data_IF_097542425628
#
_entry.id   IF_097542425628
#
_cell.length_a   1.000
_cell.length_b   1.000
_cell.length_c   1.000
_cell.angle_alpha   90.00
_cell.angle_beta   90.00
_cell.angle_gamma   90.00
#
_symmetry.space_group_name_H-M   'P 1'
#
loop_
_entity.id
_entity.type
_entity.pdbx_description
1 polymer ?
#
# COMPACT_ATOMS: atom_id res chain seq x y z
N UNK A 1 -12.73 -42.88 9.13
CA UNK A 1 -11.25 -41.80 8.56
C UNK A 1 -11.58 -41.13 7.15
N UNK A 2 -10.90 -40.36 7.39
CA UNK A 2 -10.89 -38.90 8.37
C UNK A 2 -11.50 -37.66 7.28
N UNK A 3 -12.20 -36.89 8.25
CA UNK A 3 -12.05 -35.52 7.68
C UNK A 3 -11.69 -34.80 8.67
N UNK A 4 -10.47 -33.99 7.25
CA UNK A 4 -9.89 -33.20 8.05
C UNK A 4 -10.25 -31.57 7.18
N UNK A 5 -11.11 -31.09 8.44
CA UNK A 5 -11.63 -29.69 7.81
C UNK A 5 -10.64 -29.09 8.77
N UNK A 6 -9.77 -28.83 7.63
CA UNK A 6 -9.02 -27.19 7.90
C UNK A 6 -9.79 -26.21 7.10
N UNK A 7 -10.70 -25.48 8.06
CA UNK A 7 -10.64 -24.61 7.28
C UNK A 7 -9.69 -24.12 6.40
N UNK A 8 -9.67 -23.92 5.39
CA UNK A 8 -9.20 -23.20 4.45
C UNK A 8 -9.95 -21.88 4.46
N UNK A 9 -9.32 -21.06 5.05
CA UNK A 9 -9.72 -19.40 4.59
C UNK A 9 -9.60 -19.25 2.86
N UNK A 10 -10.40 -19.51 1.89
CA UNK A 10 -10.22 -19.39 0.69
C UNK A 10 -9.63 -17.86 0.46
N UNK A 11 -8.55 -17.62 0.39
CA UNK A 11 -7.80 -15.93 -0.02
C UNK A 11 -8.52 -16.03 -1.15
N UNK A 12 -9.67 -15.45 -1.26
CA UNK A 12 -10.20 -14.82 -2.67
C UNK A 12 -8.61 -13.93 -2.97
N UNK A 13 -8.35 -13.93 -4.33
CA UNK A 13 -7.18 -13.36 -4.80
C UNK A 13 -7.98 -12.29 -5.14
N UNK A 14 -8.21 -11.02 -4.79
CA UNK A 14 -9.03 -10.05 -5.02
C UNK A 14 -7.62 -9.65 -5.89
N UNK A 15 -7.65 -9.43 -6.71
CA UNK A 15 -7.33 -8.86 -7.81
C UNK A 15 -6.75 -7.14 -7.33
N UNK A 16 -6.28 -7.18 -6.23
CA UNK A 16 -5.56 -5.82 -5.72
C UNK A 16 -4.79 -4.75 -6.76
N UNK A 17 -5.85 -4.05 -7.51
CA UNK A 17 -5.30 -3.73 -8.88
C UNK A 17 -4.40 -2.53 -7.77
N UNK A 18 -3.24 -2.16 -7.32
CA UNK A 18 -2.44 -1.10 -6.96
C UNK A 18 -2.59 -0.29 -7.68
N UNK A 19 -2.88 1.37 -7.33
CA UNK A 19 -3.19 2.60 -8.66
C UNK A 19 -2.26 3.16 -7.73
N UNK A 20 -1.59 4.23 -8.42
CA UNK A 20 -1.13 5.65 -7.92
C UNK A 20 -1.90 6.44 -7.31
N UNK A 21 -1.43 7.04 -5.81
CA UNK A 21 -2.42 7.20 -4.51
C UNK A 21 -2.45 6.21 -3.58
N UNK A 22 -2.41 5.00 -3.79
CA UNK A 22 -3.13 4.39 -3.08
C UNK A 22 -1.91 4.25 -2.28
N UNK A 23 -2.70 4.08 -0.51
CA UNK A 23 -1.66 3.76 0.90
C UNK A 23 -1.52 2.45 1.13
N UNK A 24 0.07 1.94 1.03
CA UNK A 24 0.47 0.58 0.85
C UNK A 24 1.75 0.79 1.88
N UNK A 25 1.49 -0.47 2.35
CA UNK A 25 2.52 -1.23 3.94
C UNK A 25 3.47 -2.14 3.21
N UNK A 26 4.31 -2.08 3.45
CA UNK A 26 5.50 -3.08 3.26
C UNK A 26 5.13 -4.01 4.53
N UNK A 27 6.40 -5.34 4.41
CA UNK A 27 6.16 -5.87 5.22
C UNK A 27 7.01 -5.87 6.58
N UNK A 28 7.85 -4.68 6.63
CA UNK A 28 8.53 -4.37 7.65
C UNK A 28 7.79 -3.19 8.18
N UNK A 29 6.51 -2.86 8.01
CA UNK A 29 5.58 -1.83 8.93
C UNK A 29 5.59 -0.55 8.35
N UNK A 30 6.51 -0.53 7.20
CA UNK A 30 6.50 0.72 6.94
C UNK A 30 5.21 1.46 5.89
N UNK A 31 5.08 2.62 6.10
CA UNK A 31 3.77 3.36 5.43
C UNK A 31 4.33 4.22 4.02
N UNK A 32 3.63 3.62 2.97
CA UNK A 32 3.78 4.31 1.77
C UNK A 32 2.84 4.96 1.07
N UNK A 33 2.83 5.80 -0.41
CA UNK A 33 2.17 6.24 -0.84
C UNK A 33 2.63 6.11 -2.09
N UNK A 34 1.94 5.26 -3.37
CA UNK A 34 2.27 4.67 -4.64
C UNK A 34 2.15 6.10 -5.44
N UNK A 35 3.47 6.03 -6.00
CA UNK A 35 3.38 7.63 -7.33
C UNK A 35 2.89 7.26 -8.01
N UNK A 36 3.76 6.19 -8.78
CA UNK A 36 3.52 5.19 -10.23
C UNK A 36 3.68 3.67 -10.07
N UNK A 37 3.13 2.84 -11.33
CA UNK A 37 2.43 1.77 -11.20
C UNK A 37 3.13 1.34 -12.83
N UNK A 38 4.11 0.35 -12.60
CA UNK A 38 4.59 0.01 -14.25
C UNK A 38 4.90 -1.82 -13.79
N UNK A 39 3.65 -2.24 -14.53
CA UNK A 39 3.68 -3.90 -14.42
C UNK A 39 3.82 -4.27 -12.61
N UNK A 40 4.54 -5.03 -12.16
CA UNK A 40 5.04 -5.70 -11.09
C UNK A 40 5.61 -4.74 -10.16
N UNK A 41 6.06 -3.53 -10.65
CA UNK A 41 7.15 -2.55 -10.04
C UNK A 41 6.36 -1.27 -10.16
N UNK A 42 6.11 -0.65 -8.72
CA UNK A 42 5.48 0.14 -8.03
C UNK A 42 6.39 1.25 -7.59
N UNK A 43 6.66 2.68 -7.53
CA UNK A 43 7.24 3.25 -6.89
C UNK A 43 6.23 3.83 -5.72
N UNK A 44 6.86 3.44 -4.66
CA UNK A 44 6.02 4.34 -3.72
C UNK A 44 7.08 5.29 -2.87
N UNK A 45 6.25 6.42 -2.20
CA UNK A 45 6.56 7.46 -1.14
C UNK A 45 6.80 6.85 0.00
N UNK A 46 7.65 6.91 0.66
CA UNK A 46 7.70 6.41 2.33
C UNK A 46 7.65 7.46 3.25
N UNK A 47 7.06 7.01 4.50
CA UNK A 47 6.54 8.28 5.40
C UNK A 47 8.39 9.06 6.00
N UNK A 48 9.39 8.37 5.44
CA UNK A 48 10.90 8.72 5.57
C UNK A 48 10.76 10.12 4.20
N UNK A 49 10.32 10.38 3.16
CA UNK A 49 9.98 10.90 2.18
C UNK A 49 11.07 9.96 0.86
N UNK A 50 11.66 9.29 1.21
CA UNK A 50 12.48 8.34 0.22
C UNK A 50 11.32 7.78 -0.99
N UNK A 51 11.69 7.58 -2.16
CA UNK A 51 11.11 7.46 -3.14
C UNK A 51 11.82 5.94 -3.61
N UNK A 52 11.29 5.04 -3.18
CA UNK A 52 12.03 3.43 -3.62
C UNK A 52 10.88 2.63 -4.88
N UNK A 53 11.38 1.54 -5.46
CA UNK A 53 10.71 0.77 -6.54
C UNK A 53 10.53 -0.39 -6.15
N UNK A 54 9.52 -0.49 -5.66
CA UNK A 54 9.00 -2.10 -5.02
C UNK A 54 8.24 -2.84 -5.70
N UNK A 55 8.27 -4.27 -5.71
CA UNK A 55 7.52 -5.27 -5.82
C UNK A 55 6.14 -5.18 -5.53
N UNK A 56 5.25 -5.19 -6.42
CA UNK A 56 3.56 -5.61 -6.10
C UNK A 56 3.64 -6.35 -4.91
N UNK A 57 4.15 -7.04 -5.22
CA UNK A 57 4.01 -8.49 -3.67
C UNK A 57 4.26 -8.23 -2.69
N UNK A 58 5.25 -7.26 -2.18
CA UNK A 58 5.57 -6.95 -1.09
C UNK A 58 4.90 -5.71 -0.55
N UNK A 59 4.25 -5.32 -1.14
CA UNK A 59 3.16 -4.16 -0.82
C UNK A 59 2.03 -4.86 0.04
N UNK A 60 1.10 -4.44 0.86
CA UNK A 60 -0.37 -4.47 1.06
C UNK A 60 -1.17 -3.06 1.00
N UNK A 61 -2.04 -3.57 0.49
CA UNK A 61 -3.36 -1.61 -0.17
C UNK A 61 -3.63 -1.80 1.13
N UNK A 62 -3.29 -0.54 1.92
CA UNK A 62 -4.31 0.02 3.20
C UNK A 62 -5.77 0.37 2.63
N UNK A 63 -6.94 -0.43 2.44
CA UNK A 63 -8.17 0.51 2.03
C UNK A 63 -8.55 0.78 3.45
N UNK A 64 -9.08 2.29 2.95
CA UNK A 64 -9.26 3.46 4.50
C UNK A 64 -10.50 3.32 4.17
N UNK A 65 -10.93 2.41 5.26
CA UNK A 65 -12.80 2.75 5.90
C UNK A 65 -12.94 4.20 6.80
N UNK A 66 -14.44 4.43 6.99
CA UNK A 66 -14.64 5.52 7.86
C UNK A 66 -14.50 4.56 9.45
N UNK A 67 -14.08 5.85 10.06
CA UNK A 67 -13.75 4.67 11.39
C UNK A 67 -12.14 4.40 11.52
N UNK A 68 -11.13 4.32 10.12
CA UNK A 68 -9.67 4.04 10.38
C UNK A 68 -9.22 4.60 10.79
N UNK A 69 -8.21 4.44 11.94
CA UNK A 69 -7.14 5.26 12.97
C UNK A 69 -6.15 5.49 11.01
N UNK A 70 -6.08 7.16 11.23
CA UNK A 70 -5.26 7.06 10.14
C UNK A 70 -3.80 7.60 11.33
N UNK A 71 -2.35 6.65 9.87
CA UNK A 71 -1.17 6.75 10.60
C UNK A 71 -1.22 8.15 10.71
N UNK A 72 -0.39 8.22 11.78
CA UNK A 72 0.15 9.78 12.27
C UNK A 72 0.66 10.52 11.19
N UNK A 73 1.62 9.86 10.45
CA UNK A 73 2.60 10.63 9.24
C UNK A 73 2.05 10.09 8.08
N UNK A 74 -0.04 10.11 7.92
CA UNK A 74 -0.32 9.89 6.71
C UNK A 74 -0.45 11.56 5.96
N UNK A 75 -0.72 12.26 6.79
CA UNK A 75 -0.67 14.01 6.08
C UNK A 75 0.57 14.48 5.82
N UNK A 76 1.83 14.06 6.62
CA UNK A 76 3.21 14.52 5.74
C UNK A 76 3.33 13.58 5.08
N UNK A 77 2.70 12.29 4.35
CA UNK A 77 3.31 11.46 3.18
C UNK A 77 1.85 11.93 1.70
N UNK A 78 0.97 12.73 2.68
CA UNK A 78 0.22 13.70 1.79
C UNK A 78 0.72 14.47 1.00
N UNK A 79 0.78 15.87 1.45
CA UNK A 79 1.80 16.65 1.79
C UNK A 79 3.13 16.58 0.77
N UNK A 80 3.70 15.38 1.20
CA UNK A 80 4.74 15.49 0.52
C UNK A 80 4.60 14.68 -1.04
N UNK A 81 3.82 14.01 -1.44
CA UNK A 81 3.30 13.29 -2.38
C UNK A 81 2.38 14.67 -3.00
N UNK A 82 1.73 15.92 -2.80
CA UNK A 82 1.35 17.23 -3.01
C UNK A 82 2.57 17.28 -3.31
N UNK A 83 3.29 17.72 -3.10
CA UNK A 83 4.58 18.72 -3.23
C UNK A 83 5.41 18.04 -4.08
N UNK A 84 5.77 16.68 -4.15
CA UNK A 84 6.22 15.65 -5.21
C UNK A 84 5.65 16.04 -6.91
N UNK A 85 4.43 16.69 -6.80
CA UNK A 85 3.81 16.22 -7.94
C UNK A 85 3.46 17.92 -8.41
N UNK A 86 3.90 19.27 -7.93
CA UNK A 86 3.98 20.56 -8.45
C UNK A 86 2.85 20.66 -8.63
N UNK A 87 1.97 21.07 -8.12
CA UNK A 87 0.49 22.07 -8.17
C UNK A 87 1.46 23.57 -7.74
N UNK A 88 1.74 24.03 -8.31
CA UNK A 88 2.32 25.47 -8.34
C UNK A 88 0.91 26.04 -8.95
#
# INVERSE_FOLDING_TARGET
>A
PGVRKERGKSWKMTEFVIKSGDLVRRSDGSLGVTVSVSGLEVEVLFGDGLREIVDVRELEVIAFKPGSEIPANFVEMVEAYKRGRGFG
#
